data_IF_662382100099
#
_entry.id   IF_662382100099
#
_cell.length_a   1.000
_cell.length_b   1.000
_cell.length_c   1.000
_cell.angle_alpha   90.00
_cell.angle_beta   90.00
_cell.angle_gamma   90.00
#
_symmetry.space_group_name_H-M   'P 1'
#
loop_
_entity.id
_entity.type
_entity.pdbx_description
1 polymer ?
#
# COMPACT_ATOMS: atom_id res chain seq x y z
N UNK A 1 -22.10 2.51 -7.31
CA UNK A 1 -22.24 2.42 -8.71
C UNK A 1 -20.88 3.43 -9.25
N UNK A 2 -20.00 2.30 -9.48
CA UNK A 2 -18.83 3.22 -10.26
C UNK A 2 -18.55 3.79 -11.76
N UNK A 3 -19.87 3.77 -11.50
CA UNK A 3 -19.64 4.71 -12.91
C UNK A 3 -20.25 6.20 -12.30
N UNK A 4 -20.93 6.38 -11.29
CA UNK A 4 -21.74 7.52 -11.20
C UNK A 4 -20.12 8.54 -11.27
N UNK A 5 -20.55 9.92 -11.49
CA UNK A 5 -19.67 11.14 -12.14
C UNK A 5 -18.83 11.20 -10.49
N UNK A 6 -19.55 11.20 -9.10
CA UNK A 6 -19.19 11.35 -8.49
C UNK A 6 -19.10 10.13 -7.38
N UNK A 7 -17.93 9.36 -6.90
CA UNK A 7 -17.64 7.89 -5.86
C UNK A 7 -18.19 9.18 -4.42
N UNK A 8 -19.42 8.74 -4.42
CA UNK A 8 -19.56 9.11 -2.74
C UNK A 8 -20.00 8.13 -1.79
N UNK A 9 -19.25 7.85 -0.61
CA UNK A 9 -18.62 6.72 0.63
C UNK A 9 -19.70 7.68 1.68
N UNK A 10 -20.58 7.17 2.20
CA UNK A 10 -21.36 7.23 3.56
C UNK A 10 -21.22 6.36 4.38
N UNK A 11 -20.95 7.04 6.03
CA UNK A 11 -20.51 6.21 6.44
C UNK A 11 -21.52 6.69 7.21
N UNK A 12 -22.12 5.61 8.62
CA UNK A 12 -22.80 5.61 9.42
C UNK A 12 -23.03 5.18 11.21
N UNK A 13 -22.96 5.47 12.00
CA UNK A 13 -22.85 4.78 13.70
C UNK A 13 -23.76 3.79 13.90
N UNK A 14 -23.66 3.04 14.34
CA UNK A 14 -24.33 2.41 14.32
C UNK A 14 -24.94 2.42 15.93
N UNK A 15 -25.69 2.74 16.79
CA UNK A 15 -25.92 2.74 17.97
C UNK A 15 -26.60 2.09 18.68
N UNK A 16 -26.85 1.30 19.34
CA UNK A 16 -27.62 0.58 20.01
C UNK A 16 -28.46 1.13 21.17
N UNK A 17 -30.00 0.68 20.42
CA UNK A 17 -30.97 1.54 21.58
C UNK A 17 -31.09 1.53 22.72
N UNK A 18 -30.07 0.85 23.95
CA UNK A 18 -30.18 0.43 24.90
C UNK A 18 -30.09 1.79 26.01
N UNK A 19 -29.38 2.90 25.58
CA UNK A 19 -28.41 3.76 26.47
C UNK A 19 -29.49 5.62 26.24
N UNK A 20 -30.48 5.43 25.93
CA UNK A 20 -30.72 6.96 25.80
C UNK A 20 -31.91 7.42 26.79
N UNK A 21 -31.44 8.00 27.84
CA UNK A 21 -32.62 8.73 28.82
C UNK A 21 -32.37 10.20 28.92
N UNK A 22 -33.67 10.71 28.57
CA UNK A 22 -34.04 11.44 28.02
C UNK A 22 -33.81 13.13 28.42
N UNK A 23 -32.66 13.25 28.45
CA UNK A 23 -31.89 15.11 29.11
C UNK A 23 -30.45 15.09 28.93
N UNK A 24 -30.06 14.79 27.73
CA UNK A 24 -28.38 15.39 27.50
C UNK A 24 -28.38 15.56 25.90
N UNK A 25 -29.78 15.90 25.34
CA UNK A 25 -29.33 16.33 24.05
C UNK A 25 -28.26 17.35 23.34
N UNK A 26 -27.70 18.23 24.53
CA UNK A 26 -26.63 18.91 23.74
C UNK A 26 -25.08 18.93 24.19
N UNK A 27 -25.03 17.98 25.07
CA UNK A 27 -23.78 17.70 25.65
C UNK A 27 -23.32 16.48 24.62
N UNK A 28 -24.26 15.51 24.48
CA UNK A 28 -24.19 14.51 23.30
C UNK A 28 -23.61 14.77 22.32
N UNK A 29 -24.22 15.78 21.23
CA UNK A 29 -24.23 16.60 19.86
C UNK A 29 -22.62 17.40 20.35
N UNK A 30 -21.85 17.46 21.57
CA UNK A 30 -20.69 18.31 21.37
C UNK A 30 -19.81 17.09 21.33
N UNK A 31 -19.99 15.78 21.94
CA UNK A 31 -19.15 14.35 22.12
C UNK A 31 -19.16 14.04 20.85
N UNK A 32 -20.44 14.00 19.64
CA UNK A 32 -20.67 13.41 18.54
C UNK A 32 -19.24 14.39 17.64
N UNK A 33 -19.57 15.15 17.80
CA UNK A 33 -18.92 15.94 16.58
C UNK A 33 -16.96 15.78 16.78
N UNK A 34 -16.89 15.80 18.44
CA UNK A 34 -15.58 15.77 18.31
C UNK A 34 -15.06 13.80 17.93
N UNK A 35 -16.05 13.04 18.23
CA UNK A 35 -16.14 11.81 17.35
C UNK A 35 -15.66 11.49 16.09
N UNK A 36 -16.60 12.29 15.22
CA UNK A 36 -16.51 12.11 13.88
C UNK A 36 -15.17 12.77 13.47
N UNK A 37 -14.87 13.67 13.99
CA UNK A 37 -13.44 14.26 13.84
C UNK A 37 -12.26 13.47 14.08
N UNK A 38 -12.47 12.83 15.00
CA UNK A 38 -11.58 12.13 15.43
C UNK A 38 -11.45 10.26 14.45
N UNK A 39 -12.52 10.29 13.80
CA UNK A 39 -12.82 9.08 13.21
C UNK A 39 -12.26 9.67 11.85
N UNK A 40 -12.20 10.58 11.56
CA UNK A 40 -11.65 11.42 10.30
C UNK A 40 -10.38 11.22 10.00
N UNK A 41 -10.04 12.02 11.54
CA UNK A 41 -8.29 12.16 11.17
C UNK A 41 -7.80 10.29 11.21
N UNK A 42 -8.38 9.55 12.20
CA UNK A 42 -7.97 8.42 12.18
C UNK A 42 -7.67 7.17 10.86
N UNK A 43 -9.12 7.26 10.11
CA UNK A 43 -9.41 6.71 8.45
C UNK A 43 -8.38 7.55 7.39
N UNK A 44 -8.24 9.02 7.93
CA UNK A 44 -7.03 9.25 6.91
C UNK A 44 -5.38 8.84 7.11
N UNK A 45 -5.04 8.89 8.30
CA UNK A 45 -4.06 8.50 8.80
C UNK A 45 -3.51 7.62 8.70
N UNK A 46 -3.86 6.11 9.88
CA UNK A 46 -3.97 4.96 9.80
C UNK A 46 -4.46 3.88 9.23
N UNK A 47 -6.06 3.72 8.66
CA UNK A 47 -6.29 2.81 7.34
C UNK A 47 -5.60 2.46 6.26
N UNK A 48 -4.46 1.75 5.96
CA UNK A 48 -3.98 1.38 5.27
C UNK A 48 -4.86 0.44 4.35
N UNK A 49 -5.64 0.66 2.97
CA UNK A 49 -6.30 -0.44 2.59
C UNK A 49 -5.55 -1.69 1.95
N UNK A 50 -4.85 -1.27 1.13
CA UNK A 50 -3.93 -2.28 0.39
C UNK A 50 -2.46 -1.36 0.30
N UNK A 51 -1.06 -2.33 0.52
CA UNK A 51 0.27 -1.88 0.63
C UNK A 51 1.18 -2.08 1.55
N UNK A 52 2.27 -1.67 1.77
CA UNK A 52 3.27 -2.07 3.02
C UNK A 52 3.36 -0.81 3.25
N UNK A 53 3.22 -0.18 4.28
CA UNK A 53 3.39 1.00 4.70
C UNK A 53 5.14 1.85 4.65
N UNK A 54 5.78 1.27 5.09
CA UNK A 54 7.19 1.54 4.75
C UNK A 54 7.48 1.78 3.24
N UNK A 55 7.07 1.14 2.06
CA UNK A 55 7.14 1.57 1.00
C UNK A 55 5.81 3.06 0.38
N UNK A 56 6.72 3.90 -0.03
CA UNK A 56 5.95 5.43 -0.35
C UNK A 56 5.64 5.44 -1.65
N UNK A 57 6.17 4.45 -2.21
CA UNK A 57 6.03 4.17 -4.02
C UNK A 57 6.43 3.75 -4.69
N UNK A 58 6.03 2.60 -5.70
CA UNK A 58 6.38 2.19 -6.85
C UNK A 58 6.55 2.59 -7.86
N UNK A 59 7.57 2.09 -9.19
CA UNK A 59 7.20 3.14 -10.23
C UNK A 59 7.54 1.37 -10.90
N UNK A 60 7.00 1.43 -12.26
CA UNK A 60 7.29 0.68 -13.14
C UNK A 60 7.76 0.68 -14.37
N UNK A 61 9.49 0.30 -14.98
CA UNK A 61 9.86 1.01 -16.27
C UNK A 61 10.23 -0.63 -16.90
N UNK A 62 10.35 -0.22 -17.90
CA UNK A 62 10.96 -1.51 -18.78
C UNK A 62 12.47 -1.08 -19.09
N UNK A 63 13.76 -1.87 -18.68
CA UNK A 63 14.57 -1.34 -18.78
C UNK A 63 15.22 -0.98 -20.36
N UNK A 64 16.16 0.02 -21.12
CA UNK A 64 16.36 0.33 -22.26
C UNK A 64 18.23 -0.34 -21.73
N UNK A 65 18.43 0.27 -21.10
CA UNK A 65 20.35 -0.44 -21.10
C UNK A 65 20.04 -1.90 -20.74
N UNK A 66 21.71 -2.67 -21.31
CA UNK A 66 21.21 -3.95 -21.10
C UNK A 66 22.31 -4.68 -19.50
N UNK A 67 22.13 -4.07 -18.70
CA UNK A 67 22.85 -3.81 -17.34
C UNK A 67 21.70 -4.28 -16.34
N UNK A 68 20.47 -4.08 -16.77
CA UNK A 68 19.06 -4.48 -15.89
C UNK A 68 18.03 -5.17 -16.76
N UNK A 69 18.65 -5.72 -17.57
CA UNK A 69 17.99 -6.68 -18.62
C UNK A 69 18.37 -7.93 -17.89
N UNK A 70 17.27 -8.82 -18.02
CA UNK A 70 18.05 -10.64 -17.96
C UNK A 70 18.31 -11.47 -18.97
N UNK A 71 19.47 -11.72 -18.31
CA UNK A 71 20.51 -12.60 -19.42
C UNK A 71 20.40 -14.16 -19.51
N UNK A 72 19.86 -14.44 -20.63
CA UNK A 72 19.84 -15.60 -21.02
C UNK A 72 20.39 -16.78 -22.19
N UNK A 73 20.78 -17.87 -21.87
CA UNK A 73 21.97 -18.16 -22.70
C UNK A 73 20.95 -19.14 -23.23
N UNK A 74 21.04 -18.96 -24.87
CA UNK A 74 20.22 -19.69 -25.55
C UNK A 74 20.57 -21.13 -25.43
N UNK A 75 19.59 -21.67 -26.84
CA UNK A 75 20.15 -23.39 -26.83
C UNK A 75 21.35 -23.96 -27.72
N UNK A 76 21.69 -22.68 -28.59
CA UNK A 76 22.84 -22.22 -29.74
C UNK A 76 23.62 -22.54 -28.52
N UNK A 77 24.29 -22.27 -27.47
CA UNK A 77 25.25 -21.80 -26.75
C UNK A 77 25.34 -19.75 -26.68
N UNK A 78 24.42 -19.07 -27.09
CA UNK A 78 24.27 -17.81 -26.97
C UNK A 78 23.98 -16.63 -25.94
N UNK A 79 24.12 -15.60 -25.78
CA UNK A 79 23.57 -14.80 -24.65
C UNK A 79 22.67 -13.97 -25.22
N UNK A 80 21.42 -13.87 -24.65
CA UNK A 80 20.52 -12.95 -25.09
C UNK A 80 20.18 -12.42 -23.90
N UNK A 81 19.73 -10.58 -24.33
CA UNK A 81 19.21 -9.93 -23.11
C UNK A 81 17.69 -9.84 -23.21
N UNK A 82 16.61 -9.76 -22.55
CA UNK A 82 15.15 -9.92 -22.67
C UNK A 82 14.80 -8.58 -21.21
N UNK A 83 14.19 -7.82 -21.83
CA UNK A 83 13.67 -6.30 -21.27
C UNK A 83 12.19 -7.47 -20.30
N UNK A 84 12.22 -7.48 -19.41
CA UNK A 84 11.54 -7.40 -17.93
C UNK A 84 10.70 -6.31 -17.83
N UNK A 85 9.76 -6.23 -17.04
CA UNK A 85 8.89 -4.71 -16.61
C UNK A 85 9.96 -5.38 -14.88
N UNK A 86 10.41 -4.04 -15.02
CA UNK A 86 10.56 -3.92 -13.10
C UNK A 86 10.13 -3.33 -12.71
N UNK A 87 9.56 -3.54 -10.84
CA UNK A 87 9.72 -2.58 -10.39
C UNK A 87 10.44 -2.05 -9.27
N UNK A 88 10.51 -0.11 -9.50
CA UNK A 88 11.22 0.09 -7.71
C UNK A 88 10.94 0.54 -7.25
N UNK A 89 10.71 0.33 -5.79
CA UNK A 89 10.18 0.97 -4.43
C UNK A 89 11.02 1.73 -4.01
N UNK A 90 10.37 3.20 -3.17
CA UNK A 90 11.43 3.73 -2.65
C UNK A 90 10.69 3.58 -0.82
N UNK A 91 11.64 2.86 -0.17
CA UNK A 91 11.05 2.65 1.25
C UNK A 91 12.35 1.79 1.12
N UNK A 92 11.75 0.58 2.89
CA UNK A 92 12.75 0.01 3.53
C UNK A 92 11.85 -1.22 3.95
N UNK A 93 11.46 -1.98 3.40
CA UNK A 93 10.65 -3.39 3.38
C UNK A 93 10.91 -4.61 2.62
N UNK A 94 12.66 -4.90 2.58
CA UNK A 94 12.59 -5.78 1.34
C UNK A 94 12.22 -7.22 1.61
N UNK A 95 11.88 -7.69 3.21
CA UNK A 95 11.88 -8.90 3.90
C UNK A 95 10.06 -9.29 3.33
N UNK A 96 9.53 -8.53 3.68
CA UNK A 96 8.12 -8.05 3.25
C UNK A 96 8.37 -8.25 1.92
N UNK A 97 8.64 -7.55 1.01
CA UNK A 97 8.46 -7.46 -0.37
C UNK A 97 9.07 -9.04 -0.93
N UNK A 98 10.22 -9.48 -0.51
CA UNK A 98 10.40 -10.17 -1.19
C UNK A 98 9.18 -12.15 -0.58
N UNK A 99 8.85 -11.74 0.85
CA UNK A 99 7.67 -12.62 0.92
C UNK A 99 6.32 -12.73 -0.08
N UNK A 100 6.08 -11.52 -1.01
CA UNK A 100 5.05 -11.35 -2.03
C UNK A 100 5.00 -12.17 -3.08
N UNK A 101 4.00 -12.86 -3.33
CA UNK A 101 3.76 -13.87 -4.28
C UNK A 101 3.87 -13.26 -5.48
N UNK A 102 4.74 -14.00 -7.01
CA UNK A 102 5.16 -13.52 -8.12
C UNK A 102 6.64 -12.41 -7.69
N UNK A 103 6.87 -12.16 -6.65
CA UNK A 103 8.02 -11.80 -6.56
C UNK A 103 9.46 -12.67 -6.92
N UNK A 104 10.42 -12.15 -7.47
CA UNK A 104 11.88 -13.19 -8.14
C UNK A 104 12.57 -13.26 -6.79
N UNK A 105 12.48 -13.76 -5.71
CA UNK A 105 13.51 -13.39 -4.35
C UNK A 105 15.16 -13.72 -4.86
N UNK A 106 15.96 -14.21 -5.87
CA UNK A 106 16.80 -14.53 -6.27
C UNK A 106 17.46 -13.37 -6.77
N UNK A 107 16.73 -12.48 -7.64
CA UNK A 107 17.12 -11.17 -8.40
C UNK A 107 16.95 -9.74 -7.82
N UNK A 108 16.19 -9.81 -6.54
CA UNK A 108 15.42 -8.44 -6.08
C UNK A 108 16.59 -8.26 -4.73
N UNK A 109 17.02 -6.85 -4.90
CA UNK A 109 18.25 -6.62 -3.87
C UNK A 109 17.65 -5.27 -3.36
N UNK A 110 17.98 -4.90 -2.26
CA UNK A 110 18.17 -3.57 -2.01
C UNK A 110 19.28 -2.60 -1.82
N UNK A 111 19.44 -1.43 -2.03
CA UNK A 111 20.28 -0.64 -1.72
C UNK A 111 20.50 0.05 0.12
N UNK A 112 19.82 -0.50 0.71
CA UNK A 112 20.16 0.35 2.04
C UNK A 112 20.70 -1.29 2.73
N UNK A 113 21.55 -0.88 3.43
CA UNK A 113 22.94 -1.64 3.89
C UNK A 113 22.34 -2.62 5.42
N UNK A 114 21.73 -1.79 5.95
CA UNK A 114 21.13 -2.05 6.98
C UNK A 114 20.39 -3.12 6.92
N UNK A 115 19.22 -3.04 6.23
CA UNK A 115 18.00 -4.09 6.08
C UNK A 115 18.88 -4.93 5.48
N UNK A 116 19.96 -5.24 4.54
CA UNK A 116 20.26 -6.30 4.14
C UNK A 116 20.93 -7.07 5.32
N UNK A 117 21.36 -6.63 6.33
CA UNK A 117 22.26 -7.55 7.75
C UNK A 117 21.08 -7.85 8.52
N UNK A 118 20.42 -7.18 9.16
CA UNK A 118 19.35 -7.47 9.82
C UNK A 118 18.29 -8.91 9.45
#
# INVERSE_FOLDING_TARGET
>A
DDNADNLVFRIRIVADDQDKGDTEEQVDRMEDDAFLRALEQNMLSDLTLQGIEQITKVYMHKPTTDDKKRIVITPEGGFKAIPEWLLETDGTALLQVLSQPNVDPIRTTSNDICEIFE
#
